data_IF_730765245009
#
_entry.id   IF_730765245009
#
_cell.length_a   1.000
_cell.length_b   1.000
_cell.length_c   1.000
_cell.angle_alpha   90.00
_cell.angle_beta   90.00
_cell.angle_gamma   90.00
#
_symmetry.space_group_name_H-M   'P 1'
#
loop_
_entity.id
_entity.type
_entity.pdbx_description
1 polymer ?
#
# COMPACT_ATOMS: atom_id res chain seq x y z
N UNK A 1 24.60 -19.04 6.87
CA UNK A 1 23.20 -19.40 6.31
C UNK A 1 22.20 -19.00 6.96
N UNK A 2 20.85 -17.95 6.35
CA UNK A 2 19.88 -17.38 7.33
C UNK A 2 19.47 -18.69 7.72
N UNK A 3 19.04 -19.16 9.04
CA UNK A 3 18.03 -20.13 9.56
C UNK A 3 16.47 -19.37 9.00
N UNK A 4 15.68 -20.25 9.07
CA UNK A 4 13.99 -20.47 9.27
C UNK A 4 13.61 -21.01 10.03
N UNK A 5 12.73 -20.41 10.36
CA UNK A 5 11.80 -21.98 11.53
C UNK A 5 10.91 -23.10 10.20
N UNK A 6 11.31 -24.21 10.28
CA UNK A 6 10.75 -25.22 9.78
C UNK A 6 8.94 -25.11 9.32
N UNK A 7 8.59 -24.48 10.49
CA UNK A 7 6.94 -24.86 11.01
C UNK A 7 6.25 -23.68 9.77
N UNK A 8 6.76 -22.53 10.31
CA UNK A 8 6.25 -21.30 9.82
C UNK A 8 7.40 -20.08 8.43
N UNK A 9 7.64 -20.75 8.42
CA UNK A 9 9.19 -19.88 7.53
C UNK A 9 9.61 -18.46 7.74
N UNK A 10 9.58 -18.03 9.18
CA UNK A 10 10.12 -16.73 9.54
C UNK A 10 11.32 -16.71 9.97
N UNK A 11 12.55 -16.23 9.42
CA UNK A 11 13.42 -15.61 9.12
C UNK A 11 13.99 -15.20 10.57
N UNK A 12 15.08 -16.08 11.16
CA UNK A 12 15.45 -15.88 12.74
C UNK A 12 16.97 -15.11 12.18
N UNK A 13 16.92 -13.81 12.80
CA UNK A 13 18.57 -13.51 12.49
C UNK A 13 18.83 -13.74 13.72
N UNK A 14 20.01 -13.61 14.14
CA UNK A 14 20.92 -13.99 15.15
C UNK A 14 21.17 -13.68 16.15
N UNK A 15 20.10 -13.05 17.01
CA UNK A 15 19.70 -12.37 18.35
C UNK A 15 19.42 -12.95 19.39
N UNK A 16 20.23 -14.25 19.64
CA UNK A 16 20.06 -14.92 20.51
C UNK A 16 18.52 -15.24 21.30
N UNK A 17 17.86 -15.32 20.76
CA UNK A 17 16.46 -15.78 20.66
C UNK A 17 16.23 -17.46 20.39
N UNK A 18 16.31 -18.24 21.82
CA UNK A 18 16.37 -19.91 21.58
C UNK A 18 14.83 -20.10 21.08
N UNK A 19 13.97 -19.14 20.93
CA UNK A 19 12.23 -19.74 20.44
C UNK A 19 11.91 -18.54 19.52
N UNK A 20 11.19 -19.22 18.95
CA UNK A 20 10.82 -18.25 17.59
C UNK A 20 9.68 -18.00 17.86
N UNK A 21 10.05 -16.37 17.61
CA UNK A 21 9.16 -15.22 18.31
C UNK A 21 7.47 -15.75 17.14
N UNK A 22 6.95 -16.22 16.28
CA UNK A 22 5.83 -16.24 15.88
C UNK A 22 5.42 -17.70 16.42
N UNK A 23 6.04 -18.74 16.89
CA UNK A 23 5.56 -19.68 17.51
C UNK A 23 5.96 -20.44 18.72
N UNK A 24 6.51 -19.55 19.78
CA UNK A 24 6.95 -20.21 20.65
C UNK A 24 6.95 -21.68 21.11
N UNK A 25 7.70 -22.26 20.56
CA UNK A 25 8.18 -23.51 21.25
C UNK A 25 9.54 -23.57 21.44
N UNK A 26 10.22 -24.24 22.29
CA UNK A 26 11.54 -24.86 21.98
C UNK A 26 12.08 -25.65 21.08
N UNK A 27 13.02 -25.19 20.28
CA UNK A 27 13.63 -26.15 19.69
C UNK A 27 14.05 -27.90 20.50
N UNK A 28 14.23 -29.10 20.09
CA UNK A 28 14.39 -30.07 20.39
C UNK A 28 16.04 -29.90 20.88
N UNK A 29 16.77 -29.89 22.11
CA UNK A 29 17.75 -29.56 22.45
C UNK A 29 18.53 -30.59 21.90
N UNK A 30 19.32 -30.22 20.56
CA UNK A 30 20.28 -30.76 19.98
C UNK A 30 21.29 -31.61 20.71
N UNK A 31 21.64 -32.50 21.10
CA UNK A 31 22.51 -33.13 22.23
C UNK A 31 23.73 -32.53 21.38
N UNK A 32 24.80 -32.44 22.00
CA UNK A 32 26.03 -31.94 21.72
C UNK A 32 26.58 -33.02 21.09
N UNK A 33 27.25 -33.22 19.89
CA UNK A 33 28.06 -34.15 19.27
C UNK A 33 29.00 -33.41 18.89
N UNK A 34 30.28 -34.18 19.02
CA UNK A 34 31.29 -33.11 18.73
C UNK A 34 31.57 -32.45 17.52
N UNK A 35 32.23 -31.39 17.12
CA UNK A 35 31.98 -30.62 15.50
C UNK A 35 33.36 -30.80 14.84
N UNK A 36 34.31 -32.14 15.67
CA UNK A 36 35.65 -32.44 14.91
C UNK A 36 35.50 -32.78 13.43
N UNK A 37 35.10 -33.73 13.31
CA UNK A 37 35.40 -34.17 11.91
C UNK A 37 34.98 -33.48 11.04
N UNK A 38 33.75 -32.47 10.91
CA UNK A 38 33.34 -31.33 10.01
C UNK A 38 34.50 -30.38 9.57
N UNK A 39 35.07 -29.68 11.05
CA UNK A 39 36.03 -28.61 10.31
C UNK A 39 37.20 -29.38 10.07
N UNK A 40 38.00 -30.74 10.72
CA UNK A 40 38.86 -31.52 9.74
C UNK A 40 38.89 -31.80 8.55
N UNK A 41 37.17 -32.09 7.41
CA UNK A 41 37.38 -32.28 6.53
C UNK A 41 37.36 -30.80 5.58
N UNK A 42 37.30 -29.88 6.61
CA UNK A 42 36.64 -28.22 5.46
C UNK A 42 38.20 -27.70 5.58
N UNK A 43 38.93 -28.03 6.93
CA UNK A 43 40.58 -27.95 6.95
C UNK A 43 41.32 -28.64 6.29
N UNK A 44 41.28 -29.79 5.77
CA UNK A 44 41.83 -30.62 4.56
C UNK A 44 41.28 -30.09 3.18
N UNK A 45 40.17 -29.61 2.69
CA UNK A 45 39.15 -29.24 1.49
C UNK A 45 40.07 -28.23 1.34
N UNK A 46 40.44 -27.37 2.69
CA UNK A 46 40.82 -25.79 1.99
C UNK A 46 42.46 -25.75 1.81
N UNK A 47 43.26 -27.46 2.59
CA UNK A 47 44.32 -27.45 2.76
C UNK A 47 45.11 -27.70 0.78
N UNK A 48 44.11 -28.57 0.03
CA UNK A 48 44.08 -29.31 -1.09
C UNK A 48 43.78 -28.06 -1.87
N UNK A 49 42.69 -27.24 -1.70
CA UNK A 49 42.67 -25.59 -3.05
C UNK A 49 43.84 -24.94 -2.66
N UNK A 50 44.58 -25.09 -1.57
CA UNK A 50 46.08 -23.81 -1.72
C UNK A 50 46.69 -24.67 -2.33
N UNK A 51 47.46 -25.98 -2.22
CA UNK A 51 48.26 -26.69 -2.72
C UNK A 51 47.74 -26.48 -4.66
N UNK A 52 46.65 -26.66 -4.73
CA UNK A 52 46.09 -26.89 -6.54
C UNK A 52 46.42 -25.32 -7.04
N UNK A 53 46.21 -24.65 -6.09
CA UNK A 53 46.50 -22.87 -6.78
C UNK A 53 47.81 -22.56 -6.39
N UNK A 54 48.78 -23.41 -5.47
CA UNK A 54 50.38 -23.28 -5.20
C UNK A 54 51.08 -23.69 -6.83
N UNK A 55 50.32 -25.28 -7.23
CA UNK A 55 50.53 -25.45 -8.40
C UNK A 55 50.67 -25.13 -9.67
N UNK A 56 49.31 -24.22 -10.03
CA UNK A 56 48.87 -23.69 -10.57
C UNK A 56 49.81 -22.39 -10.94
N UNK A 57 50.12 -21.69 -10.39
CA UNK A 57 51.52 -20.28 -9.81
C UNK A 57 52.48 -21.02 -10.78
N UNK A 58 53.01 -22.12 -9.94
CA UNK A 58 54.30 -22.53 -10.23
C UNK A 58 54.49 -23.57 -12.21
N UNK A 59 53.38 -23.58 -12.28
CA UNK A 59 53.29 -23.84 -13.44
C UNK A 59 53.00 -23.51 -15.06
N UNK A 60 52.74 -21.75 -14.78
CA UNK A 60 52.42 -20.63 -15.27
C UNK A 60 53.96 -20.59 -15.78
N UNK A 61 54.13 -20.57 -17.39
CA UNK A 61 55.80 -19.63 -17.92
C UNK A 61 55.12 -18.28 -18.24
N UNK A 62 56.16 -17.56 -17.22
CA UNK A 62 56.38 -16.36 -17.72
C UNK A 62 56.52 -15.73 -18.80
N UNK A 63 55.48 -14.75 -19.60
CA UNK A 63 55.77 -14.09 -21.04
C UNK A 63 55.80 -12.79 -20.57
N UNK A 64 56.43 -11.84 -21.18
CA UNK A 64 57.19 -11.20 -20.90
C UNK A 64 56.28 -9.47 -21.07
N UNK A 65 56.87 -8.82 -19.93
CA UNK A 65 56.54 -6.72 -20.35
C UNK A 65 56.58 -6.29 -21.41
N UNK A 66 55.54 -5.96 -22.08
CA UNK A 66 55.79 -4.28 -22.44
C UNK A 66 54.71 -3.44 -22.37
N UNK A 67 55.19 -2.32 -21.78
CA UNK A 67 54.10 -0.92 -21.90
C UNK A 67 53.63 -0.35 -23.05
N UNK A 68 53.41 0.77 -23.60
CA UNK A 68 53.24 1.74 -23.13
C UNK A 68 52.12 2.85 -22.46
N UNK A 69 52.46 3.91 -21.90
CA UNK A 69 51.38 5.09 -21.38
C UNK A 69 50.38 5.84 -22.34
N UNK A 70 49.68 5.95 -21.33
CA UNK A 70 48.32 7.32 -21.49
C UNK A 70 47.88 7.60 -20.45
N UNK A 71 48.75 8.79 -20.02
CA UNK A 71 47.69 9.97 -20.23
C UNK A 71 46.52 10.43 -19.43
N UNK A 72 46.49 10.84 -18.44
CA UNK A 72 45.45 11.43 -17.70
C UNK A 72 44.98 12.77 -18.58
N UNK A 73 43.92 13.17 -18.37
CA UNK A 73 43.37 14.48 -17.83
C UNK A 73 42.52 14.83 -16.53
N UNK A 74 43.09 15.30 -15.55
CA UNK A 74 42.68 16.63 -14.65
C UNK A 74 40.65 16.96 -14.72
N UNK A 75 40.39 16.67 -13.89
CA UNK A 75 38.74 17.03 -13.78
C UNK A 75 38.52 18.61 -13.85
N UNK A 76 37.78 19.13 -14.25
CA UNK A 76 36.78 20.35 -14.41
C UNK A 76 35.35 20.24 -15.12
N UNK A 77 34.13 20.52 -14.37
CA UNK A 77 33.78 21.20 -13.22
C UNK A 77 32.46 21.12 -12.76
N UNK A 78 31.86 21.58 -11.90
CA UNK A 78 30.86 21.18 -11.46
C UNK A 78 29.86 22.37 -11.42
N UNK A 79 29.06 22.53 -12.83
CA UNK A 79 27.75 22.60 -12.34
C UNK A 79 26.80 22.43 -13.15
N UNK A 80 25.51 22.52 -12.95
CA UNK A 80 24.08 22.69 -13.65
C UNK A 80 22.95 21.32 -13.31
N UNK A 81 22.61 21.04 -12.37
CA UNK A 81 22.08 20.20 -11.64
C UNK A 81 20.70 20.86 -11.09
N UNK A 82 20.87 22.13 -11.40
CA UNK A 82 19.19 22.48 -10.47
C UNK A 82 18.06 23.38 -11.72
N UNK A 83 19.20 23.47 -12.81
CA UNK A 83 18.45 24.48 -14.02
C UNK A 83 17.54 23.48 -15.00
N UNK A 84 18.02 22.21 -14.72
CA UNK A 84 16.95 21.66 -15.61
C UNK A 84 15.40 21.63 -14.99
N UNK A 85 15.19 21.17 -13.71
CA UNK A 85 13.73 20.83 -12.84
C UNK A 85 13.12 21.77 -13.38
N UNK A 86 13.14 23.52 -13.57
CA UNK A 86 12.40 24.33 -14.12
C UNK A 86 11.55 24.15 -15.10
N UNK A 87 12.00 23.74 -16.38
CA UNK A 87 11.42 23.47 -17.45
C UNK A 87 10.64 22.51 -18.03
N UNK A 88 10.62 21.80 -17.48
CA UNK A 88 9.65 20.25 -17.45
C UNK A 88 8.29 20.63 -16.53
N UNK A 89 8.02 21.06 -15.62
CA UNK A 89 7.10 21.61 -15.12
C UNK A 89 6.53 23.05 -15.59
N UNK A 90 7.12 23.55 -16.49
CA UNK A 90 6.28 24.38 -17.71
C UNK A 90 5.83 23.68 -18.69
N UNK A 91 6.16 22.87 -19.27
CA UNK A 91 6.42 22.00 -20.86
C UNK A 91 4.75 21.07 -20.39
N UNK A 92 5.00 20.23 -18.92
CA UNK A 92 3.72 19.29 -18.39
C UNK A 92 2.39 20.04 -18.31
N UNK A 93 2.76 22.11 -17.68
CA UNK A 93 1.36 22.51 -17.36
C UNK A 93 0.62 22.78 -18.42
N UNK A 94 1.52 23.37 -19.74
CA UNK A 94 0.54 23.75 -20.87
C UNK A 94 0.00 22.59 -21.99
N UNK A 95 0.57 21.22 -21.66
CA UNK A 95 -0.08 20.17 -22.38
C UNK A 95 -1.74 19.95 -21.43
N UNK A 96 -1.43 20.16 -20.22
CA UNK A 96 -2.84 20.12 -19.44
C UNK A 96 -3.58 20.69 -19.77
N UNK A 97 -3.37 22.00 -20.04
CA UNK A 97 -4.37 23.44 -20.09
C UNK A 97 -5.32 22.89 -21.64
N UNK A 98 -4.13 22.99 -22.78
CA UNK A 98 -4.86 22.53 -23.90
C UNK A 98 -6.14 21.50 -24.17
N UNK A 99 -6.10 20.33 -23.16
CA UNK A 99 -6.98 19.63 -22.65
C UNK A 99 -8.48 19.84 -22.16
N UNK A 100 -8.09 20.99 -21.45
CA UNK A 100 -9.59 21.27 -20.31
C UNK A 100 -9.72 22.42 -21.12
N UNK A 101 -9.26 23.48 -21.82
CA UNK A 101 -9.70 24.54 -22.78
C UNK A 101 -10.23 23.73 -24.08
N UNK A 102 -10.15 22.85 -24.89
CA UNK A 102 -10.88 22.08 -25.74
C UNK A 102 -11.97 21.10 -25.10
N UNK A 103 -12.57 21.37 -23.59
CA UNK A 103 -13.48 21.13 -23.30
C UNK A 103 -14.57 22.21 -22.97
N UNK A 104 -14.31 23.46 -23.54
CA UNK A 104 -15.15 24.32 -23.27
C UNK A 104 -16.32 24.64 -24.43
N UNK A 105 -17.64 24.94 -24.31
CA UNK A 105 -18.31 25.67 -24.97
C UNK A 105 -17.62 27.12 -25.72
N UNK A 106 -18.00 27.18 -27.18
CA UNK A 106 -16.90 28.57 -27.45
C UNK A 106 -18.46 28.69 -27.68
N UNK A 107 -18.44 30.56 -27.31
CA UNK A 107 -19.85 31.30 -27.48
C UNK A 107 -18.82 33.00 -26.93
N UNK A 108 -18.16 33.56 -26.80
CA UNK A 108 -17.94 35.23 -26.53
C UNK A 108 -16.43 35.33 -26.95
N UNK A 109 -16.18 36.84 -28.06
CA UNK A 109 -15.07 37.04 -28.62
C UNK A 109 -15.06 38.37 -27.86
N UNK A 110 -13.74 38.34 -27.22
CA UNK A 110 -12.60 39.52 -27.34
C UNK A 110 -13.28 41.24 -26.83
N UNK A 111 -12.36 42.19 -26.80
CA UNK A 111 -11.07 42.25 -26.26
C UNK A 111 -10.86 43.08 -25.64
N UNK A 112 -9.73 43.13 -24.34
CA UNK A 112 -8.64 44.44 -24.10
C UNK A 112 -7.14 44.04 -24.24
N UNK A 113 -6.10 44.66 -23.86
CA UNK A 113 -5.10 44.62 -24.25
C UNK A 113 -4.04 44.87 -23.11
N UNK A 114 -2.90 44.59 -23.57
CA UNK A 114 -1.68 45.15 -22.20
C UNK A 114 -1.46 46.13 -21.76
N UNK A 115 -0.46 46.33 -20.47
CA UNK A 115 0.00 46.95 -19.87
C UNK A 115 0.78 45.79 -19.00
N UNK A 116 2.17 46.78 -19.13
CA UNK A 116 3.33 45.74 -18.35
C UNK A 116 3.79 47.12 -17.20
N UNK A 117 4.30 46.53 -16.25
CA UNK A 117 5.07 46.80 -15.39
C UNK A 117 5.16 46.44 -13.89
N UNK A 118 6.02 45.93 -13.27
CA UNK A 118 7.07 45.49 -12.25
C UNK A 118 6.07 45.85 -10.83
N UNK A 119 6.42 45.64 -10.28
CA UNK A 119 7.14 45.77 -8.72
C UNK A 119 6.71 44.14 -7.81
N UNK A 120 7.61 44.59 -6.76
CA UNK A 120 7.36 43.13 -5.79
C UNK A 120 7.16 44.15 -4.89
N UNK A 121 6.45 43.12 -3.78
CA UNK A 121 6.48 43.17 -2.13
C UNK A 121 6.01 42.08 -2.36
N UNK A 122 5.92 41.24 -0.60
CA UNK A 122 5.82 40.20 0.33
C UNK A 122 4.72 39.42 0.50
N UNK A 123 4.26 38.66 0.39
CA UNK A 123 3.34 37.69 1.34
C UNK A 123 3.15 38.21 2.76
N UNK A 124 1.89 38.18 3.53
CA UNK A 124 1.55 37.39 4.22
C UNK A 124 0.28 36.34 4.00
N UNK A 125 0.47 35.39 5.02
CA UNK A 125 -0.95 34.60 5.44
C UNK A 125 -2.47 35.29 5.52
N UNK A 126 -3.04 34.66 5.41
CA UNK A 126 -4.20 34.86 5.06
C UNK A 126 -4.81 33.73 6.54
N UNK A 127 -5.01 34.52 7.80
CA UNK A 127 -5.89 34.15 9.07
C UNK A 127 -7.08 35.79 9.15
N UNK A 128 -8.03 35.30 9.83
CA UNK A 128 -9.11 36.18 10.04
C UNK A 128 -10.02 36.69 8.92
N UNK A 129 -10.72 36.03 8.75
CA UNK A 129 -11.95 37.32 7.92
C UNK A 129 -13.06 36.49 8.63
N UNK A 130 -14.01 37.04 9.83
CA UNK A 130 -14.85 36.89 10.11
C UNK A 130 -15.38 37.95 11.00
N UNK A 131 -15.92 38.82 10.96
CA UNK A 131 -16.20 40.42 11.85
C UNK A 131 -17.19 41.59 10.71
N UNK A 132 -17.99 41.96 11.58
CA UNK A 132 -18.81 43.28 10.29
C UNK A 132 -19.31 42.61 9.52
N UNK A 133 -20.72 42.54 9.82
CA UNK A 133 -22.28 43.08 9.17
C UNK A 133 -22.66 43.70 9.95
N UNK A 134 -22.95 45.42 10.26
CA UNK A 134 -23.53 46.02 10.58
C UNK A 134 -24.40 46.84 10.21
N UNK A 135 -25.90 46.85 10.20
CA UNK A 135 -26.65 48.31 10.39
C UNK A 135 -27.19 48.36 8.26
N UNK A 136 -27.97 48.70 7.63
CA UNK A 136 -29.24 49.47 8.18
C UNK A 136 -30.50 49.11 8.67
N UNK A 137 -31.07 50.21 9.43
CA UNK A 137 -32.68 49.88 9.71
C UNK A 137 -34.17 50.42 8.15
N UNK A 138 -34.94 50.47 8.09
CA UNK A 138 -36.00 50.43 8.92
C UNK A 138 -37.59 49.41 8.37
N UNK A 139 -38.80 49.23 8.71
CA UNK A 139 -39.36 49.92 9.81
C UNK A 139 -40.54 49.28 10.49
N UNK A 140 -41.59 49.31 10.07
CA UNK A 140 -42.52 48.96 11.24
C UNK A 140 -43.92 47.38 10.22
N UNK A 141 -44.19 46.88 10.71
CA UNK A 141 -45.14 46.90 11.67
C UNK A 141 -45.43 45.60 12.51
N UNK A 142 -46.43 46.35 13.25
CA UNK A 142 -46.77 45.55 14.95
C UNK A 142 -47.45 44.21 15.10
N UNK A 143 -47.40 43.42 15.70
CA UNK A 143 -48.08 42.73 17.02
C UNK A 143 -46.92 41.78 18.18
N UNK A 144 -47.60 42.03 19.11
CA UNK A 144 -47.41 41.18 20.35
C UNK A 144 -47.92 40.23 20.91
N UNK A 145 -47.26 38.97 21.01
CA UNK A 145 -47.60 38.00 22.05
C UNK A 145 -46.00 37.24 22.58
N UNK A 146 -45.86 37.22 23.95
CA UNK A 146 -44.88 37.02 24.54
C UNK A 146 -44.77 35.20 25.27
N UNK A 147 -43.96 34.74 25.41
CA UNK A 147 -43.92 33.82 26.58
C UNK A 147 -42.49 33.37 26.79
N UNK A 148 -42.15 33.26 28.23
CA UNK A 148 -40.40 32.95 28.57
C UNK A 148 -40.37 31.68 29.43
N UNK A 149 -38.97 31.27 29.37
CA UNK A 149 -38.87 30.80 30.24
C UNK A 149 -38.04 31.55 30.94
N UNK A 150 -37.08 31.48 32.28
CA UNK A 150 -36.74 29.99 32.80
C UNK A 150 -36.93 29.53 34.25
N UNK A 151 -35.86 29.61 35.52
CA UNK A 151 -34.66 28.33 35.66
C UNK A 151 -34.78 26.87 36.21
N UNK A 152 -33.41 26.76 36.68
CA UNK A 152 -33.54 25.26 37.56
C UNK A 152 -33.59 25.03 38.58
N UNK A 153 -33.50 24.26 39.27
CA UNK A 153 -33.83 23.98 40.84
C UNK A 153 -32.43 23.35 41.57
N UNK A 154 -32.17 23.51 42.86
CA UNK A 154 -31.32 23.39 43.35
C UNK A 154 -31.47 22.12 45.03
N UNK A 155 -30.31 21.46 45.07
CA UNK A 155 -30.50 20.35 46.15
C UNK A 155 -30.33 21.27 47.28
N UNK A 156 -30.80 20.54 48.59
CA UNK A 156 -30.58 20.83 50.12
C UNK A 156 -29.88 19.79 50.68
N UNK A 157 -29.34 20.22 51.80
CA UNK A 157 -27.96 19.80 52.68
C UNK A 157 -28.49 18.95 53.70
N UNK A 158 -27.87 18.27 54.68
CA UNK A 158 -27.56 17.37 55.45
C UNK A 158 -27.64 17.84 57.00
N UNK A 159 -28.35 17.70 57.93
CA UNK A 159 -27.47 18.03 59.87
C UNK A 159 -26.61 16.93 60.01
N UNK A 160 -25.70 17.15 61.34
CA UNK A 160 -24.27 16.62 61.93
C UNK A 160 -24.65 16.60 63.31
N UNK A 161 -23.98 15.81 63.54
CA UNK A 161 -23.89 15.52 65.46
C UNK A 161 -24.91 14.25 66.11
N UNK A 162 -24.31 13.33 66.81
CA UNK A 162 -23.24 13.66 68.01
C UNK A 162 -22.09 12.60 68.05
N UNK A 163 -21.05 12.59 69.13
CA UNK A 163 -20.19 10.93 69.26
C UNK A 163 -20.60 10.24 70.12
N UNK A 164 -20.40 9.12 70.24
CA UNK A 164 -20.74 7.85 70.94
C UNK A 164 -19.92 6.13 71.32
N UNK A 165 -19.62 5.96 71.91
CA UNK A 165 -18.30 4.53 71.98
C UNK A 165 -18.68 3.70 72.88
N UNK A 166 -17.96 2.40 71.80
CA UNK A 166 -17.64 0.96 72.38
C UNK A 166 -18.63 0.19 73.22
N UNK A 167 -18.94 -1.51 72.53
CA UNK A 167 -18.39 -2.44 73.40
C UNK A 167 -19.00 -3.27 71.96
N UNK A 168 -17.73 -4.64 72.17
CA UNK A 168 -18.38 -5.84 71.61
C UNK A 168 -18.84 -6.75 70.47
N UNK A 169 -17.91 -7.94 70.42
CA UNK A 169 -18.31 -9.54 70.07
C UNK A 169 -18.55 -9.25 68.35
N UNK A 170 -18.05 -10.10 67.82
CA UNK A 170 -18.40 -11.80 66.76
C UNK A 170 -18.08 -11.88 65.66
N UNK A 171 -16.73 -12.34 64.95
CA UNK A 171 -16.30 -13.31 63.94
C UNK A 171 -17.39 -13.35 62.78
N UNK A 172 -16.42 -12.92 61.35
CA UNK A 172 -16.56 -13.97 60.49
C UNK A 172 -15.55 -13.17 59.45
N UNK A 173 -14.78 -14.13 59.27
CA UNK A 173 -13.66 -14.31 58.24
C UNK A 173 -14.10 -13.98 56.21
N UNK A 174 -14.11 -13.37 55.71
CA UNK A 174 -14.16 -13.44 54.21
C UNK A 174 -12.40 -13.18 53.94
N UNK A 175 -11.72 -14.09 53.74
CA UNK A 175 -10.24 -14.20 53.29
C UNK A 175 -11.00 -14.03 51.79
N UNK A 176 -10.23 -12.49 51.58
CA UNK A 176 -10.24 -12.34 50.06
C UNK A 176 -9.26 -13.26 49.17
N UNK A 177 -10.06 -13.75 48.07
CA UNK A 177 -9.07 -14.74 47.47
C UNK A 177 -8.62 -13.51 46.46
N UNK A 178 -7.16 -13.88 46.67
CA UNK A 178 -6.12 -12.88 44.79
C UNK A 178 -6.85 -12.96 44.05
N UNK A 179 -6.63 -11.89 43.36
CA UNK A 179 -7.12 -12.11 41.85
C UNK A 179 -6.06 -12.46 41.49
N UNK A 180 -6.11 -14.22 40.53
CA UNK A 180 -5.22 -14.67 39.60
C UNK A 180 -6.12 -13.80 38.60
N UNK A 181 -4.08 -13.18 38.38
CA UNK A 181 -3.81 -12.41 36.56
C UNK A 181 -4.46 -13.31 35.52
N UNK A 182 -5.51 -12.77 34.93
CA UNK A 182 -5.76 -13.74 33.32
C UNK A 182 -4.41 -14.07 32.96
N UNK A 183 -4.61 -15.38 32.70
CA UNK A 183 -3.48 -15.90 32.49
C UNK A 183 -3.56 -15.88 30.73
N UNK A 184 -2.88 -15.30 30.16
CA UNK A 184 -2.70 -15.07 28.54
C UNK A 184 -2.25 -16.05 28.14
N UNK A 185 -3.17 -16.93 27.28
CA UNK A 185 -3.53 -18.31 26.91
C UNK A 185 -3.22 -17.70 25.20
N UNK A 186 -2.59 -17.69 24.62
CA UNK A 186 -2.18 -17.84 23.10
C UNK A 186 -3.16 -18.47 22.34
N UNK A 187 -3.88 -18.32 21.66
CA UNK A 187 -4.48 -19.53 20.86
C UNK A 187 -3.54 -19.42 19.42
N UNK A 188 -3.52 -20.95 18.87
CA UNK A 188 -2.63 -21.04 17.62
C UNK A 188 -3.77 -21.29 16.73
N UNK A 189 -4.39 -20.37 16.12
CA UNK A 189 -5.18 -20.77 15.05
C UNK A 189 -5.06 -19.36 13.79
N UNK A 190 -3.61 -18.94 13.54
CA UNK A 190 -3.93 -18.23 12.13
C UNK A 190 -4.40 -19.16 10.94
N UNK A 191 -5.39 -18.32 11.01
CA UNK A 191 -5.74 -18.95 9.18
C UNK A 191 -5.30 -17.70 8.50
N UNK A 192 -3.88 -18.53 7.61
CA UNK A 192 -3.42 -18.13 5.92
C UNK A 192 -3.90 -18.62 4.90
N UNK A 193 -4.31 -18.12 3.97
CA UNK A 193 -4.55 -18.33 3.03
C UNK A 193 -3.44 -19.09 2.74
N UNK A 194 -3.73 -20.30 2.18
CA UNK A 194 -2.74 -21.61 2.59
C UNK A 194 -1.87 -20.83 0.37
N UNK A 195 -0.73 -21.21 0.75
CA UNK A 195 0.21 -21.11 -0.70
C UNK A 195 -0.02 -22.27 -1.27
N UNK A 196 -1.12 -22.04 -2.56
CA UNK A 196 -1.20 -23.71 -3.71
C UNK A 196 -0.23 -23.10 -4.83
N UNK A 197 0.99 -23.96 -5.13
CA UNK A 197 1.61 -23.94 -6.26
C UNK A 197 0.70 -24.04 -7.54
N UNK A 198 0.63 -23.56 -8.17
CA UNK A 198 0.10 -23.57 -9.94
C UNK A 198 0.62 -24.68 -10.41
N UNK A 199 -0.23 -25.53 -10.55
CA UNK A 199 0.39 -26.75 -11.28
C UNK A 199 0.23 -26.87 -12.55
N UNK A 200 -0.64 -25.59 -13.50
CA UNK A 200 -0.06 -25.78 -14.41
C UNK A 200 0.73 -24.60 -15.31
N UNK A 201 1.50 -24.61 -16.13
CA UNK A 201 2.25 -23.18 -16.21
C UNK A 201 3.88 -23.49 -16.27
N UNK A 202 4.78 -23.47 -16.92
CA UNK A 202 6.11 -23.05 -16.74
C UNK A 202 6.53 -21.99 -16.02
N UNK A 203 5.85 -20.91 -16.50
CA UNK A 203 5.98 -19.26 -15.97
C UNK A 203 6.39 -18.93 -17.27
N UNK A 204 6.59 -19.85 -18.53
CA UNK A 204 7.16 -19.10 -19.55
C UNK A 204 5.79 -18.20 -20.22
N UNK A 205 6.50 -17.40 -21.73
CA UNK A 205 5.51 -16.52 -22.06
C UNK A 205 4.34 -17.16 -23.26
N UNK A 206 4.78 -18.38 -23.38
CA UNK A 206 3.80 -19.12 -24.40
C UNK A 206 3.25 -20.34 -23.31
N UNK A 207 3.56 -20.22 -22.04
CA UNK A 207 3.12 -21.29 -20.89
C UNK A 207 3.15 -20.78 -19.53
N UNK A 208 2.29 -19.46 -19.44
CA UNK A 208 2.24 -19.09 -18.06
C UNK A 208 1.53 -19.57 -17.16
N UNK A 209 2.20 -19.78 -15.77
CA UNK A 209 1.37 -19.72 -14.38
C UNK A 209 0.17 -19.60 -14.20
N UNK A 210 -0.94 -20.81 -14.20
CA UNK A 210 -2.42 -20.41 -14.54
C UNK A 210 -3.04 -19.92 -12.88
N UNK A 211 -3.41 -18.80 -12.47
CA UNK A 211 -4.04 -18.40 -11.27
C UNK A 211 -5.45 -18.21 -11.79
N UNK A 212 -6.58 -19.31 -10.74
CA UNK A 212 -7.71 -19.57 -11.02
C UNK A 212 -7.80 -19.43 -9.49
N UNK A 213 -7.39 -19.61 -8.28
CA UNK A 213 -8.27 -19.11 -7.23
C UNK A 213 -6.81 -18.71 -5.96
N UNK A 214 -7.28 -17.88 -4.88
CA UNK A 214 -6.59 -16.90 -3.88
C UNK A 214 -5.14 -17.57 -3.64
N UNK A 215 -5.33 -19.30 -3.33
CA UNK A 215 -3.95 -19.72 -2.73
C UNK A 215 -3.28 -19.67 -3.91
N UNK A 216 -3.25 -20.01 -5.23
CA UNK A 216 -2.36 -19.12 -6.15
C UNK A 216 -1.61 -17.92 -6.13
N UNK A 217 -2.39 -17.05 -5.86
CA UNK A 217 -1.94 -15.25 -5.45
C UNK A 217 -1.11 -15.27 -3.98
N UNK A 218 -1.75 -16.13 -3.18
CA UNK A 218 -0.76 -15.97 -2.14
C UNK A 218 0.66 -16.93 -1.41
N UNK A 219 0.22 -17.61 -3.13
CA UNK A 219 2.02 -18.55 -3.56
C UNK A 219 2.49 -17.73 -4.31
N UNK A 220 2.21 -16.99 -4.93
CA UNK A 220 3.05 -15.90 -5.92
C UNK A 220 3.08 -14.62 -4.61
N UNK A 221 2.79 -14.78 -3.79
CA UNK A 221 3.33 -13.45 -2.70
C UNK A 221 4.39 -14.11 -2.38
N UNK A 222 4.36 -15.82 -1.78
CA UNK A 222 5.14 -16.04 -1.02
C UNK A 222 6.83 -16.22 -2.23
N UNK A 223 6.77 -16.54 -3.80
CA UNK A 223 7.32 -16.21 -4.39
C UNK A 223 8.79 -15.18 -4.41
N UNK A 224 7.90 -13.97 -4.23
CA UNK A 224 8.60 -12.45 -4.08
C UNK A 224 9.46 -12.77 -2.76
N UNK A 225 9.15 -13.63 -1.54
CA UNK A 225 9.54 -13.67 -0.48
C UNK A 225 10.95 -14.13 -0.40
N UNK A 226 11.17 -14.86 -1.28
CA UNK A 226 11.89 -16.39 -1.57
C UNK A 226 13.39 -14.89 -2.21
N UNK A 227 12.80 -14.27 -3.36
CA UNK A 227 13.70 -12.95 -4.12
C UNK A 227 13.66 -13.12 -5.59
N UNK A 228 13.93 -11.53 -6.22
CA UNK A 228 13.22 -11.19 -7.33
C UNK A 228 13.46 -12.79 -8.27
N UNK A 229 14.21 -13.11 -8.63
CA UNK A 229 14.84 -14.29 -9.06
C UNK A 229 13.92 -15.35 -9.33
N UNK A 230 12.65 -15.37 -8.13
CA UNK A 230 11.88 -16.75 -9.02
C UNK A 230 10.68 -15.56 -9.19
N UNK A 231 10.26 -14.71 -9.48
CA UNK A 231 9.63 -13.84 -10.48
C UNK A 231 10.14 -13.36 -11.31
N UNK A 232 11.35 -12.74 -11.76
CA UNK A 232 12.07 -12.43 -12.91
C UNK A 232 11.51 -12.86 -14.43
N UNK A 233 11.14 -12.22 -15.51
CA UNK A 233 10.58 -12.79 -16.10
C UNK A 233 9.61 -13.80 -16.59
N UNK A 234 9.28 -14.57 -15.46
CA UNK A 234 8.06 -15.72 -15.07
C UNK A 234 7.03 -14.78 -15.79
N UNK A 235 6.01 -15.39 -16.37
CA UNK A 235 4.74 -14.52 -16.66
C UNK A 235 3.30 -16.01 -16.16
N UNK A 236 1.81 -15.06 -15.52
CA UNK A 236 1.67 -15.08 -15.02
C UNK A 236 0.04 -14.65 -15.53
N UNK A 237 -1.12 -16.16 -15.82
CA UNK A 237 -2.33 -15.46 -16.76
C UNK A 237 -3.53 -15.98 -15.42
N UNK A 238 -4.43 -14.72 -15.21
CA UNK A 238 -5.59 -15.24 -14.58
C UNK A 238 -6.55 -15.76 -15.24
N UNK A 239 -7.30 -17.09 -15.29
CA UNK A 239 -8.75 -17.88 -15.98
C UNK A 239 -9.85 -17.52 -15.50
N UNK A 240 -9.85 -17.43 -14.38
CA UNK A 240 -11.44 -16.78 -13.44
C UNK A 240 -11.29 -15.18 -12.53
N UNK A 241 -12.20 -14.98 -12.51
CA UNK A 241 -12.47 -14.13 -11.61
C UNK A 241 -11.75 -14.79 -9.98
N UNK A 242 -11.53 -14.12 -9.11
CA UNK A 242 -11.03 -14.75 -7.49
C UNK A 242 -11.52 -14.02 -6.39
N UNK A 243 -12.49 -14.23 -6.01
CA UNK A 243 -13.54 -14.50 -4.48
C UNK A 243 -12.07 -14.12 -3.52
N UNK A 244 -11.80 -13.06 -3.15
CA UNK A 244 -10.97 -12.78 -1.46
C UNK A 244 -11.62 -12.72 -0.34
N UNK A 245 -12.98 -13.43 -0.44
CA UNK A 245 -13.79 -12.96 0.71
C UNK A 245 -13.50 -13.70 2.32
N UNK A 246 -12.61 -14.75 2.02
CA UNK A 246 -12.23 -15.50 2.92
C UNK A 246 -10.76 -15.12 3.81
N UNK A 247 -10.52 -13.66 3.16
CA UNK A 247 -9.35 -12.55 3.94
C UNK A 247 -10.33 -11.58 4.79
N UNK A 248 -11.54 -11.80 4.32
CA UNK A 248 -12.25 -11.01 5.30
C UNK A 248 -12.39 -11.89 6.85
N UNK A 249 -12.88 -11.05 7.77
CA UNK A 249 -12.66 -11.84 9.44
C UNK A 249 -13.33 -12.97 9.36
N UNK A 250 -13.18 -14.04 9.96
CA UNK A 250 -14.29 -14.97 10.71
C UNK A 250 -15.50 -14.45 11.43
N UNK A 251 -16.07 -15.52 11.54
CA UNK A 251 -17.68 -15.27 12.36
C UNK A 251 -17.70 -14.48 13.51
N UNK A 252 -18.94 -14.08 13.61
CA UNK A 252 -19.49 -13.49 15.15
C UNK A 252 -19.49 -14.69 16.35
N UNK A 253 -19.53 -16.08 16.14
CA UNK A 253 -19.00 -17.03 17.28
C UNK A 253 -17.83 -17.33 17.32
N UNK A 254 -17.16 -17.15 16.39
CA UNK A 254 -15.84 -17.15 16.67
C UNK A 254 -15.21 -15.96 17.52
N UNK A 255 -15.82 -15.03 17.09
CA UNK A 255 -16.01 -13.08 17.69
C UNK A 255 -16.10 -13.08 18.92
N UNK A 256 -16.93 -13.88 19.40
CA UNK A 256 -17.87 -14.16 20.89
C UNK A 256 -16.43 -14.13 21.68
N UNK A 257 -15.96 -15.32 21.99
CA UNK A 257 -14.74 -15.23 22.71
C UNK A 257 -13.33 -14.12 22.65
N UNK A 258 -13.47 -13.05 21.99
CA UNK A 258 -12.77 -12.01 22.02
C UNK A 258 -13.38 -10.99 23.10
N UNK A 259 -14.52 -11.18 23.31
CA UNK A 259 -15.39 -10.10 23.87
C UNK A 259 -14.27 -9.61 25.66
N UNK A 260 -13.58 -11.00 25.58
CA UNK A 260 -13.53 -10.54 27.13
C UNK A 260 -12.22 -10.02 27.40
N UNK A 261 -12.25 -8.40 26.25
CA UNK A 261 -11.09 -7.99 26.62
C UNK A 261 -9.90 -8.04 26.48
N UNK A 262 -9.41 -8.55 25.72
CA UNK A 262 -8.01 -9.43 25.10
C UNK A 262 -7.82 -9.02 23.68
N UNK A 263 -6.38 -8.63 23.62
CA UNK A 263 -5.86 -8.22 22.14
C UNK A 263 -6.37 -9.25 21.54
N UNK A 264 -7.53 -8.60 19.66
CA UNK A 264 -7.97 -9.19 18.75
C UNK A 264 -6.15 -9.03 17.80
N UNK A 265 -5.56 -10.33 17.81
CA UNK A 265 -4.50 -10.14 16.32
C UNK A 265 -5.70 -10.30 15.24
N UNK A 266 -5.03 -9.45 14.41
CA UNK A 266 -5.88 -9.33 12.63
C UNK A 266 -5.17 -10.25 12.45
N UNK A 267 -5.55 -11.83 12.19
CA UNK A 267 -5.20 -12.58 11.22
C UNK A 267 -4.91 -12.40 9.71
N UNK A 268 -3.75 -12.05 9.45
CA UNK A 268 -3.02 -11.59 7.63
C UNK A 268 -3.32 -12.80 7.23
N UNK A 269 -4.29 -13.29 6.17
CA UNK A 269 -5.03 -14.35 5.28
C UNK A 269 -4.08 -14.04 4.42
N UNK A 270 -4.00 -12.96 3.61
CA UNK A 270 -3.73 -12.69 2.26
C UNK A 270 -2.26 -11.94 2.61
N UNK A 271 -0.96 -11.66 1.96
CA UNK A 271 0.54 -10.88 2.36
C UNK A 271 -0.07 -9.97 0.57
N UNK A 272 0.39 -8.92 0.45
CA UNK A 272 1.01 -8.03 -0.23
C UNK A 272 1.74 -8.85 -1.33
N UNK A 273 1.83 -8.90 -2.89
CA UNK A 273 2.67 -9.31 -3.92
C UNK A 273 4.01 -8.73 -4.04
N UNK A 274 4.88 -9.31 -4.03
CA UNK A 274 6.22 -8.03 -3.33
C UNK A 274 5.82 -6.96 -2.43
N UNK A 275 6.90 -6.99 -1.78
CA UNK A 275 7.76 -6.32 -1.11
C UNK A 275 8.82 -5.06 -1.09
N UNK A 276 8.93 -3.72 -0.79
CA UNK A 276 10.18 -2.91 -0.77
C UNK A 276 11.19 -3.25 -0.10
N UNK A 277 11.41 -4.86 0.38
CA UNK A 277 12.96 -5.22 0.64
C UNK A 277 13.68 -5.50 -0.64
N UNK A 278 14.84 -5.52 -0.13
CA UNK A 278 15.87 -5.04 -1.34
C UNK A 278 15.85 -6.71 -2.07
N UNK A 279 15.18 -6.78 -3.18
CA UNK A 279 15.03 -8.05 -4.05
C UNK A 279 13.68 -8.94 -3.94
N UNK A 280 12.83 -7.89 -3.31
CA UNK A 280 11.84 -9.07 -2.66
C UNK A 280 10.71 -8.29 -3.83
N UNK A 281 10.62 -7.57 -4.48
CA UNK A 281 9.90 -6.98 -5.78
C UNK A 281 8.96 -8.00 -6.37
N UNK A 282 8.29 -7.80 -7.33
CA UNK A 282 7.24 -8.53 -8.19
C UNK A 282 7.63 -7.82 -9.35
N UNK A 283 8.41 -9.09 -10.04
CA UNK A 283 9.32 -8.84 -11.06
C UNK A 283 9.43 -9.05 -12.92
N UNK A 284 7.95 -10.16 -12.58
CA UNK A 284 7.41 -10.96 -13.62
C UNK A 284 6.09 -10.22 -14.25
N UNK A 285 5.66 -10.86 -15.25
CA UNK A 285 4.63 -10.07 -15.90
C UNK A 285 3.46 -11.31 -15.19
N UNK A 286 2.38 -10.11 -14.91
CA UNK A 286 1.17 -10.59 -14.67
C UNK A 286 -0.04 -9.86 -15.55
N UNK A 287 -0.76 -10.79 -16.30
CA UNK A 287 -2.05 -10.52 -16.95
C UNK A 287 -2.82 -11.11 -16.30
N UNK A 288 -4.03 -10.32 -15.74
CA UNK A 288 -4.72 -10.18 -15.42
C UNK A 288 -6.02 -10.85 -16.28
N UNK A 289 -5.69 -10.95 -17.55
CA UNK A 289 -6.83 -11.09 -18.50
C UNK A 289 -7.86 -10.94 -18.61
N UNK A 290 -8.53 -9.72 -18.03
CA UNK A 290 -9.86 -9.17 -18.27
C UNK A 290 -10.58 -9.49 -16.64
N UNK A 291 -9.92 -10.20 -15.95
CA UNK A 291 -10.41 -11.02 -14.85
C UNK A 291 -10.71 -9.58 -13.61
N UNK A 292 -11.05 -10.44 -12.51
CA UNK A 292 -11.45 -9.36 -11.18
C UNK A 292 -10.76 -10.03 -9.70
N UNK A 293 -10.04 -9.58 -8.87
CA UNK A 293 -10.07 -10.30 -7.61
C UNK A 293 -10.95 -9.19 -7.15
N UNK A 294 -11.60 -9.92 -6.16
CA UNK A 294 -13.28 -9.01 -5.42
C UNK A 294 -12.91 -9.41 -3.86
N UNK A 295 -13.41 -8.41 -2.85
CA UNK A 295 -13.49 -8.45 -1.55
C UNK A 295 -12.10 -9.16 -0.67
N UNK A 296 -11.33 -8.47 -1.15
CA UNK A 296 -10.05 -8.69 -1.15
C UNK A 296 -9.62 -8.22 0.01
N UNK A 297 -9.10 -8.44 1.46
CA UNK A 297 -8.98 -7.57 2.66
C UNK A 297 -7.83 -7.31 3.21
N UNK A 298 -6.58 -6.96 2.75
CA UNK A 298 -5.24 -6.39 2.99
C UNK A 298 -5.13 -5.68 3.85
N UNK A 299 -4.70 -5.53 5.10
CA UNK A 299 -4.07 -5.19 6.61
C UNK A 299 -2.32 -5.29 7.35
N UNK A 300 -1.72 -4.02 6.86
CA UNK A 300 -0.40 -4.44 6.95
C UNK A 300 0.07 -3.94 8.50
N UNK A 301 0.74 -4.33 9.24
CA UNK A 301 1.12 -3.20 10.13
C UNK A 301 1.99 -2.29 10.29
N UNK A 302 1.93 -0.99 11.07
CA UNK A 302 2.45 0.27 10.58
C UNK A 302 4.04 0.68 9.94
N UNK A 303 4.77 -0.32 10.08
CA UNK A 303 6.24 -0.74 9.91
C UNK A 303 6.63 -0.71 8.32
N UNK A 304 5.04 -1.87 7.67
CA UNK A 304 5.40 -1.94 6.41
C UNK A 304 5.06 -1.23 5.58
N UNK A 305 5.73 -0.83 4.47
CA UNK A 305 5.76 0.03 3.50
C UNK A 305 5.70 -0.90 1.62
N UNK A 306 4.10 -0.06 1.30
CA UNK A 306 3.67 -1.39 -0.39
C UNK A 306 2.75 -1.79 0.49
N UNK A 307 0.95 -1.59 0.62
CA UNK A 307 0.14 -2.23 0.56
C UNK A 307 -0.96 -1.95 -0.64
N UNK A 308 -0.97 -2.95 -1.43
CA UNK A 308 -2.05 -3.25 -2.37
C UNK A 308 -2.17 -4.63 -2.47
N UNK A 309 -2.90 -5.41 -3.39
CA UNK A 309 -2.52 -6.36 -3.94
C UNK A 309 -1.41 -6.60 -4.34
N UNK A 310 -0.31 -5.80 -5.27
CA UNK A 310 0.88 -5.94 -5.63
C UNK A 310 1.04 -5.20 -4.09
N UNK A 311 2.30 -5.12 -3.10
CA UNK A 311 2.75 -4.72 -1.96
C UNK A 311 3.70 -3.57 -3.19
N UNK A 312 4.77 -4.51 -3.77
CA UNK A 312 5.62 -3.48 -5.11
C UNK A 312 6.01 -4.42 -6.16
N UNK A 313 5.51 -3.79 -7.01
CA UNK A 313 5.67 -4.04 -8.25
C UNK A 313 7.25 -3.37 -8.46
N UNK A 314 8.36 -4.34 -9.18
CA UNK A 314 10.33 -3.52 -9.54
C UNK A 314 10.08 -4.16 -10.72
N UNK A 315 10.15 -3.21 -11.62
CA UNK A 315 10.54 -4.28 -13.28
C UNK A 315 9.89 -5.02 -13.55
N UNK A 316 8.70 -5.18 -12.80
CA UNK A 316 7.47 -6.00 -13.50
C UNK A 316 6.37 -5.34 -14.30
N UNK A 317 5.54 -6.29 -14.26
CA UNK A 317 4.52 -5.59 -15.52
C UNK A 317 3.23 -6.28 -14.44
N UNK A 318 2.33 -5.51 -14.41
CA UNK A 318 0.79 -5.84 -14.08
C UNK A 318 -0.46 -4.62 -14.70
N UNK A 319 -1.30 -5.70 -15.62
CA UNK A 319 -2.30 -5.69 -17.00
C UNK A 319 -3.56 -5.99 -16.58
N UNK A 320 -4.41 -5.19 -17.35
CA UNK A 320 -5.79 -6.05 -17.59
C UNK A 320 -6.59 -6.88 -16.21
N UNK A 321 -6.63 -6.39 -15.36
CA UNK A 321 -6.73 -6.59 -13.84
C UNK A 321 -7.61 -5.64 -13.15
N UNK A 322 -8.42 -5.98 -12.55
CA UNK A 322 -9.51 -5.27 -12.14
C UNK A 322 -9.48 -5.45 -10.33
N UNK A 323 -9.61 -4.42 -9.47
CA UNK A 323 -9.85 -4.83 -8.19
C UNK A 323 -11.43 -4.54 -7.77
N UNK A 324 -12.14 -5.36 -6.84
CA UNK A 324 -13.82 -4.96 -6.63
C UNK A 324 -14.12 -4.70 -4.96
N UNK A 325 -14.70 -4.10 -4.55
CA UNK A 325 -14.72 -4.13 -3.44
C UNK A 325 -14.46 -4.75 -2.10
N UNK A 326 -12.86 -4.07 -1.93
CA UNK A 326 -11.81 -5.14 -1.61
C UNK A 326 -11.48 -3.89 -0.24
N UNK A 327 -10.51 -4.03 0.43
CA UNK A 327 -9.82 -2.93 1.58
C UNK A 327 -8.36 -3.11 1.70
N UNK A 328 -7.83 -2.03 1.50
CA UNK A 328 -6.25 -2.12 1.50
C UNK A 328 -5.97 -1.54 2.65
N UNK A 329 -5.60 -1.54 3.92
CA UNK A 329 -5.04 -0.74 5.23
C UNK A 329 -3.72 -1.33 5.50
N UNK A 330 -2.65 0.36 5.45
CA UNK A 330 -1.43 0.44 5.67
C UNK A 330 -0.78 1.44 6.65
N UNK A 331 0.16 1.83 6.71
CA UNK A 331 0.64 3.12 6.89
C UNK A 331 1.12 3.89 5.84
N UNK A 332 2.54 3.36 5.25
CA UNK A 332 3.14 4.46 3.90
C UNK A 332 2.64 3.74 2.51
N UNK A 333 2.60 4.23 1.55
CA UNK A 333 2.42 3.52 0.12
C UNK A 333 1.70 2.73 -0.30
N UNK A 334 0.02 2.95 0.06
CA UNK A 334 -1.03 2.38 0.28
C UNK A 334 -1.87 2.68 -1.53
N UNK A 335 -2.46 1.36 -2.00
CA UNK A 335 -2.71 1.80 -3.17
C UNK A 335 -3.88 0.02 -3.23
N UNK A 336 -4.81 0.69 -3.86
CA UNK A 336 -5.77 -0.64 -3.97
C UNK A 336 -5.19 -1.75 -4.70
N UNK A 337 -4.45 -1.42 -5.99
CA UNK A 337 -3.93 -2.10 -6.70
C UNK A 337 -2.06 -2.13 -6.81
N UNK A 338 -1.29 -1.05 -6.75
CA UNK A 338 0.11 -1.22 -5.73
C UNK A 338 0.24 -0.41 -4.98
N UNK A 339 0.81 -1.18 -3.96
CA UNK A 339 1.78 -0.13 -2.68
C UNK A 339 2.76 0.46 -3.58
N UNK A 340 3.98 0.52 -4.08
CA UNK A 340 5.18 0.88 -4.59
C UNK A 340 4.86 0.31 -5.93
N UNK A 341 4.96 1.03 -6.93
CA UNK A 341 5.49 0.85 -8.49
C UNK A 341 6.76 1.47 -8.71
N UNK A 342 7.73 0.41 -8.65
CA UNK A 342 9.49 1.13 -9.00
C UNK A 342 10.07 0.26 -9.94
N UNK A 343 9.53 1.08 -10.86
CA UNK A 343 10.58 1.57 -12.59
C UNK A 343 9.51 -0.38 -12.95
N UNK A 344 8.17 -0.20 -12.46
CA UNK A 344 7.15 -1.16 -12.97
C UNK A 344 6.35 -0.99 -14.23
N UNK A 345 5.65 -1.32 -14.78
CA UNK A 345 4.70 -0.77 -15.63
C UNK A 345 3.58 -1.91 -14.60
N UNK A 346 2.12 -0.92 -14.92
CA UNK A 346 0.83 -0.93 -14.43
C UNK A 346 0.00 -0.43 -15.62
N UNK A 347 -0.80 -1.05 -16.45
CA UNK A 347 -1.46 -0.91 -17.46
C UNK A 347 -3.00 -1.34 -17.84
N UNK A 348 -4.16 -0.63 -18.03
CA UNK A 348 -4.92 -1.11 -18.12
C UNK A 348 -5.91 -1.87 -17.29
N UNK A 349 -5.96 -1.45 -16.03
CA UNK A 349 -6.18 -1.46 -14.95
C UNK A 349 -7.21 -0.67 -14.33
N UNK A 350 -7.91 -1.75 -13.01
CA UNK A 350 -8.90 -0.44 -12.27
C UNK A 350 -9.01 -1.26 -10.80
N UNK A 351 -9.63 0.00 -10.09
CA UNK A 351 -10.57 -0.28 -8.70
C UNK A 351 -11.71 0.67 -8.71
N UNK A 352 -12.49 -0.16 -8.20
CA UNK A 352 -14.22 0.20 -7.96
C UNK A 352 -14.91 -0.49 -7.07
N UNK A 353 -15.68 0.88 -6.15
CA UNK A 353 -16.16 -0.28 -4.78
C UNK A 353 -15.31 -0.33 -3.09
N UNK A 354 -13.75 -0.10 -3.76
CA UNK A 354 -13.27 -1.02 -2.64
C UNK A 354 -12.59 0.82 -1.52
N UNK A 355 -11.31 0.11 -0.57
CA UNK A 355 -11.56 1.44 0.27
C UNK A 355 -9.86 0.85 0.56
N UNK A 356 -9.52 2.19 0.74
CA UNK A 356 -7.89 2.41 0.54
C UNK A 356 -7.47 3.64 2.29
N UNK A 357 -6.83 3.04 2.97
CA UNK A 357 -6.91 3.41 4.32
C UNK A 357 -5.29 3.66 4.73
N UNK A 358 -4.87 4.44 4.61
CA UNK A 358 -3.15 4.60 4.87
C UNK A 358 -2.60 5.78 5.85
N UNK A 359 -1.66 6.36 6.10
CA UNK A 359 -1.23 7.45 6.60
C UNK A 359 -0.63 8.34 5.56
N UNK A 360 0.51 7.96 5.02
CA UNK A 360 1.51 8.81 4.17
C UNK A 360 1.71 8.27 2.72
N UNK A 361 1.54 9.10 1.51
CA UNK A 361 1.30 8.21 -0.06
C UNK A 361 0.47 7.51 -0.41
N UNK A 362 -1.16 7.77 -0.13
CA UNK A 362 -1.80 7.13 0.16
C UNK A 362 -2.83 7.45 -1.39
N UNK A 363 -2.98 6.28 -2.38
CA UNK A 363 -3.52 6.63 -3.75
C UNK A 363 -4.36 5.67 -3.70
N UNK A 364 -5.77 6.24 -4.54
CA UNK A 364 -6.78 5.02 -5.29
C UNK A 364 -6.15 4.13 -5.81
N UNK A 365 -5.42 4.07 -6.74
CA UNK A 365 -5.26 2.90 -7.35
C UNK A 365 -3.47 2.62 -7.13
N UNK A 366 -2.62 3.48 -6.96
CA UNK A 366 -1.14 3.70 -6.85
C UNK A 366 -1.01 4.60 -5.57
N UNK A 367 -0.40 4.01 -4.80
CA UNK A 367 0.45 4.45 -3.57
C UNK A 367 1.11 5.53 -3.62
N UNK A 368 2.48 5.25 -4.24
CA UNK A 368 3.40 5.65 -4.49
C UNK A 368 3.96 5.16 -6.27
N UNK A 369 4.21 5.83 -7.26
CA UNK A 369 4.64 5.51 -8.64
C UNK A 369 5.94 6.36 -8.61
N UNK A 370 7.17 5.19 -9.35
CA UNK A 370 8.03 5.81 -9.78
C UNK A 370 8.36 5.11 -10.92
N UNK A 371 7.13 4.24 -12.05
CA UNK A 371 6.81 3.60 -12.92
C UNK A 371 6.13 4.51 -13.81
N UNK A 372 5.42 3.54 -14.66
CA UNK A 372 4.74 3.72 -15.68
C UNK A 372 3.49 2.91 -14.95
N UNK A 373 2.47 4.17 -15.38
CA UNK A 373 0.73 3.90 -15.47
C UNK A 373 0.23 4.29 -16.45
N UNK A 374 -0.71 3.37 -17.01
CA UNK A 374 -1.68 3.27 -18.38
C UNK A 374 -2.71 2.76 -18.45
N UNK A 375 -3.57 4.02 -19.23
CA UNK A 375 -5.23 3.41 -19.34
C UNK A 375 -6.15 3.09 -18.24
N UNK A 376 -5.67 3.38 -17.20
CA UNK A 376 -6.16 2.94 -15.44
C UNK A 376 -6.56 3.99 -14.89
N UNK A 377 -8.30 3.15 -14.19
CA UNK A 377 -8.84 3.81 -13.35
C UNK A 377 -9.22 3.94 -11.96
N UNK A 378 -9.26 4.63 -11.08
CA UNK A 378 -9.90 4.35 -9.48
C UNK A 378 -11.28 4.81 -9.02
N UNK A 379 -12.53 4.52 -8.96
CA UNK A 379 -13.41 4.40 -8.22
C UNK A 379 -13.43 4.28 -6.54
N UNK A 380 -12.90 4.44 -5.61
CA UNK A 380 -12.67 3.72 -4.74
C UNK A 380 -12.40 5.26 -3.37
N UNK A 381 -12.83 4.53 -2.25
CA UNK A 381 -12.85 5.47 -1.28
C UNK A 381 -11.45 5.72 -0.54
N UNK A 382 -10.78 6.63 -0.37
CA UNK A 382 -9.33 6.92 0.20
C UNK A 382 -9.43 7.96 1.11
N UNK A 383 -8.68 7.17 2.27
CA UNK A 383 -8.59 7.99 3.72
C UNK A 383 -6.95 8.01 3.95
N UNK A 384 -6.31 9.11 4.13
CA UNK A 384 -5.07 9.52 4.41
C UNK A 384 -4.52 10.81 4.46
N UNK A 385 -3.69 11.07 5.72
CA UNK A 385 -2.72 12.14 5.87
C UNK A 385 -2.03 13.08 5.16
N UNK A 386 -1.02 12.24 4.82
CA UNK A 386 -0.01 12.92 3.87
C UNK A 386 0.04 12.50 2.68
N UNK A 387 -0.08 13.05 1.27
CA UNK A 387 0.49 12.91 -0.01
C UNK A 387 -0.71 11.73 -0.25
N UNK A 388 -2.01 12.42 -0.20
CA UNK A 388 -3.49 11.82 -0.41
C UNK A 388 -3.88 12.25 -1.54
N UNK A 389 -4.12 11.17 -2.64
CA UNK A 389 -4.63 11.43 -3.57
C UNK A 389 -5.67 10.34 -4.46
N UNK A 390 -6.76 10.72 -5.36
CA UNK A 390 -7.85 10.18 -5.11
C UNK A 390 -7.59 8.91 -6.76
N UNK A 391 -5.99 8.75 -7.48
CA UNK A 391 -5.64 7.94 -7.91
C UNK A 391 -4.31 7.56 -7.31
N UNK A 392 -2.97 8.06 -7.65
CA UNK A 392 -1.85 8.38 -6.61
C UNK A 392 -1.81 9.39 -5.63
N UNK A 393 -1.29 8.72 -4.52
CA UNK A 393 -0.57 9.65 -3.67
C UNK A 393 0.46 10.12 -3.56
N UNK A 394 1.42 9.68 -4.19
CA UNK A 394 3.08 10.44 -4.99
C UNK A 394 3.17 10.29 -6.10
N UNK A 395 3.14 10.48 -7.30
CA UNK A 395 3.85 10.74 -8.55
C UNK A 395 5.33 11.15 -8.98
N UNK A 396 6.27 10.34 -8.99
CA UNK A 396 7.51 10.69 -9.67
C UNK A 396 7.76 9.78 -11.48
N UNK A 397 7.19 9.27 -11.71
CA UNK A 397 6.99 7.86 -12.66
C UNK A 397 6.06 9.42 -13.59
N UNK A 398 5.93 8.39 -15.07
CA UNK A 398 5.20 9.02 -16.05
C UNK A 398 3.52 7.87 -15.75
N UNK A 399 2.23 8.90 -15.98
CA UNK A 399 0.81 8.58 -16.18
C UNK A 399 0.37 8.97 -17.08
N UNK A 400 -0.24 8.11 -18.08
CA UNK A 400 -1.06 8.50 -19.11
C UNK A 400 -2.77 7.87 -19.25
N UNK A 401 -3.17 8.62 -19.31
CA UNK A 401 -4.94 8.35 -19.75
C UNK A 401 -5.85 7.70 -18.51
N UNK A 402 -5.07 8.60 -17.37
CA UNK A 402 -5.73 7.79 -16.11
C UNK A 402 -6.33 8.58 -15.11
N UNK A 403 -7.46 8.37 -14.75
CA UNK A 403 -8.48 8.72 -14.11
C UNK A 403 -8.86 8.81 -12.55
N UNK A 404 -9.61 9.59 -12.19
CA UNK A 404 -10.15 8.85 -10.84
C UNK A 404 -11.26 9.61 -10.24
N UNK A 405 -12.45 8.99 -9.61
CA UNK A 405 -13.49 9.45 -9.41
C UNK A 405 -13.74 10.39 -7.95
N UNK A 406 -13.70 12.10 -8.08
CA UNK A 406 -14.02 13.06 -7.41
C UNK A 406 -14.79 12.86 -5.90
N UNK A 407 -15.78 12.11 -6.40
CA UNK A 407 -17.10 12.12 -5.60
C UNK A 407 -16.73 10.50 -4.56
N UNK A 408 -16.67 9.44 -5.34
CA UNK A 408 -16.44 8.25 -4.60
C UNK A 408 -15.15 7.93 -3.85
N UNK A 409 -13.95 8.68 -4.25
CA UNK A 409 -13.12 9.19 -3.42
C UNK A 409 -12.76 9.58 -1.80
N UNK A 410 -13.68 10.82 -2.16
CA UNK A 410 -13.65 11.64 -1.17
C UNK A 410 -12.39 12.60 -1.30
N UNK A 411 -11.83 12.78 -2.34
CA UNK A 411 -10.42 13.92 -2.22
C UNK A 411 -10.87 14.44 -3.03
N UNK A 412 -10.06 15.78 -3.01
CA UNK A 412 -9.90 17.00 -4.04
C UNK A 412 -8.87 16.92 -4.75
N UNK A 413 -7.68 16.32 -4.62
CA UNK A 413 -6.44 16.47 -5.46
C UNK A 413 -5.59 14.78 -5.48
N UNK A 414 -5.01 14.75 -6.23
CA UNK A 414 -3.84 13.70 -7.02
C UNK A 414 -2.79 14.27 -7.45
N UNK A 415 -1.77 13.75 -7.19
CA UNK A 415 -0.54 13.83 -7.78
C UNK A 415 -0.27 13.58 -9.24
N UNK A 416 -1.01 12.52 -9.64
CA UNK A 416 -1.13 12.41 -11.08
C UNK A 416 -3.05 11.46 -11.35
N UNK A 417 -2.84 11.53 -12.73
CA UNK A 417 -4.37 10.68 -13.18
C UNK A 417 -5.36 12.22 -12.90
N UNK A 418 -6.20 12.29 -14.04
CA UNK A 418 -7.42 13.36 -14.04
C UNK A 418 -8.67 12.86 -12.57
N UNK A 419 -9.00 14.02 -12.32
CA UNK A 419 -10.38 13.38 -11.69
C UNK A 419 -11.03 14.40 -12.19
N UNK A 420 -12.21 13.15 -12.45
CA UNK A 420 -14.02 13.68 -12.72
C UNK A 420 -14.87 13.48 -11.98
N UNK A 421 -15.81 13.89 -11.93
CA UNK A 421 -17.35 13.23 -11.16
C UNK A 421 -18.01 11.68 -11.82
N UNK A 422 -18.16 10.95 -11.10
CA UNK A 422 -18.52 9.72 -11.17
C UNK A 422 -19.95 9.83 -12.59
N UNK A 423 -20.32 10.53 -12.90
CA UNK A 423 -21.43 10.43 -13.91
C UNK A 423 -20.61 11.07 -15.55
N UNK A 424 -19.28 11.24 -15.28
CA UNK A 424 -18.65 11.63 -16.61
C UNK A 424 -18.13 10.28 -16.84
N UNK A 425 -17.79 9.29 -15.84
CA UNK A 425 -17.23 7.43 -16.07
C UNK A 425 -18.35 7.03 -17.07
N UNK A 426 -19.57 7.34 -17.61
CA UNK A 426 -20.29 7.25 -18.02
C UNK A 426 -20.03 7.34 -19.49
N UNK A 427 -19.34 8.95 -20.00
CA UNK A 427 -18.89 9.07 -21.33
C UNK A 427 -17.59 8.49 -21.95
N UNK A 428 -17.92 7.75 -22.59
CA UNK A 428 -16.93 7.15 -23.54
C UNK A 428 -15.38 8.38 -23.73
N UNK A 429 -15.92 9.63 -24.58
CA UNK A 429 -14.91 10.52 -25.04
C UNK A 429 -13.62 10.68 -24.22
N UNK A 430 -14.37 10.20 -22.37
CA UNK A 430 -13.19 10.54 -21.34
C UNK A 430 -11.77 9.61 -21.94
N UNK A 431 -12.17 8.55 -22.19
CA UNK A 431 -11.53 7.33 -22.51
C UNK A 431 -10.60 7.27 -24.03
N UNK A 432 -10.45 8.33 -24.95
CA UNK A 432 -9.85 8.37 -26.07
C UNK A 432 -8.50 7.74 -25.98
N UNK A 433 -8.38 6.81 -26.79
CA UNK A 433 -7.30 6.24 -26.94
C UNK A 433 -7.04 4.93 -26.00
N UNK A 434 -8.06 4.53 -25.54
CA UNK A 434 -8.79 3.29 -24.71
C UNK A 434 -9.16 1.96 -25.43
N UNK A 435 -8.43 0.94 -25.67
CA UNK A 435 -8.94 -0.31 -26.36
C UNK A 435 -10.63 -1.04 -25.98
N UNK A 436 -11.33 -0.28 -26.81
CA UNK A 436 -12.55 -1.00 -26.57
C UNK A 436 -12.94 -1.77 -27.74
N UNK A 437 -12.24 -2.21 -28.44
CA UNK A 437 -12.09 -3.28 -29.60
C UNK A 437 -12.15 -4.07 -28.46
N UNK A 438 -11.06 -5.06 -27.71
CA UNK A 438 -10.57 -6.21 -27.21
C UNK A 438 -10.39 -5.79 -26.20
N UNK A 439 -10.30 -4.94 -25.45
CA UNK A 439 -9.81 -4.89 -23.48
C UNK A 439 -11.01 -4.53 -22.85
N UNK A 440 -11.72 -3.35 -23.35
CA UNK A 440 -12.74 -2.47 -22.43
C UNK A 440 -13.56 -2.65 -22.99
N UNK A 441 -14.62 -2.54 -22.35
CA UNK A 441 -16.46 -2.25 -22.21
C UNK A 441 -17.50 -1.20 -21.83
N UNK A 442 -17.80 -0.48 -22.02
CA UNK A 442 -19.02 0.59 -21.68
C UNK A 442 -20.21 0.51 -22.17
N UNK A 443 -20.98 -0.92 -21.48
CA UNK A 443 -22.35 -1.19 -21.86
C UNK A 443 -23.50 -0.32 -21.80
N UNK A 444 -24.42 -0.38 -22.25
CA UNK A 444 -25.33 0.73 -22.21
C UNK A 444 -26.02 0.83 -20.33
N UNK A 445 -26.05 1.76 -20.08
CA UNK A 445 -27.05 2.07 -18.64
C UNK A 445 -25.40 1.99 -17.70
N UNK A 446 -24.19 1.75 -17.84
CA UNK A 446 -23.00 1.33 -16.90
C UNK A 446 -22.39 2.21 -16.58
N UNK A 447 -22.24 2.87 -15.31
CA UNK A 447 -21.48 4.07 -14.95
C UNK A 447 -19.79 3.94 -15.27
N UNK A 448 -19.25 3.10 -15.16
CA UNK A 448 -17.74 2.86 -15.33
C UNK A 448 -17.47 1.76 -16.61
N UNK A 449 -16.50 1.65 -17.21
CA UNK A 449 -15.83 0.84 -18.00
C UNK A 449 -15.65 -0.51 -17.33
N UNK A 450 -15.78 -1.74 -17.63
CA UNK A 450 -15.13 -2.67 -17.46
C UNK A 450 -14.64 -3.48 -18.53
N UNK A 451 -13.86 -4.72 -18.14
CA UNK A 451 -12.92 -5.49 -19.05
C UNK A 451 -14.16 -6.34 -20.36
N UNK A 452 -14.26 -6.31 -21.08
CA UNK A 452 -14.93 -6.79 -22.21
C UNK A 452 -14.99 -8.68 -21.62
N UNK A 453 -16.17 -9.39 -21.59
CA UNK A 453 -16.10 -10.61 -21.75
C UNK A 453 -16.24 -11.47 -23.04
N UNK A 454 -15.33 -12.18 -23.27
CA UNK A 454 -15.01 -13.09 -24.07
C UNK A 454 -15.29 -14.43 -23.70
#
# INVERSE_FOLDING_TARGET
MKRFCEKCWYPIDYHGLEVCPVCEEDEPSVSRRPLSRVLLALAFIVLVAVLVAAAVYFLSPNTSRTSPSVVEPRAEGNVGFFDGIRNVRAMRNAHNQELVDALRPDGAQSPVADVVSSSTVTTPTISSILSAEEQIEHESSGTTVAIAAPPAEVAPVAPVVSTGSLVSSGVLVKKRRPRVAPRVVVAPSTIFVPAVVPIHGSGSAADPYIIEELGHLAWLSAQCTLGNEATRGKHYRMVRDIDGSVTKKLSPEESASASRGRAVRVRQLLLPIGTNMQGQGFCGFFDGNGKVVTNVHISMPEFVTGVGLFGCVSSGEVRHLGIENSSFWGSNSVGSLVGLNQNGVVRDCYALGSTVLGKQKVGGLVGYNNGSVSNSYASVLVEGRDYTGGFAGLNIGRVANCFWDTKVSGISRSDAGLGFETRVFSRREIFKGWDFADVWELASGSVYPRFRRR
#
